data_IF_463640754725
#
_entry.id   IF_463640754725
#
_cell.length_a   1.000
_cell.length_b   1.000
_cell.length_c   1.000
_cell.angle_alpha   90.00
_cell.angle_beta   90.00
_cell.angle_gamma   90.00
#
_symmetry.space_group_name_H-M   'P 1'
#
loop_
_entity.id
_entity.type
_entity.pdbx_description
1 polymer ?
#
# COMPACT_ATOMS: atom_id res chain seq x y z
N UNK A 1 17.99 7.52 11.95
CA UNK A 1 17.10 7.31 10.99
C UNK A 1 17.99 8.14 9.86
N UNK A 2 17.27 7.54 8.46
CA UNK A 2 18.00 8.53 7.15
C UNK A 2 16.67 8.21 6.66
N UNK A 3 16.36 9.47 5.60
CA UNK A 3 15.16 9.84 4.57
C UNK A 3 16.00 10.22 3.35
N UNK A 4 16.22 9.73 2.48
CA UNK A 4 16.46 10.36 0.90
C UNK A 4 15.58 10.52 -0.05
N UNK A 5 15.37 11.54 -0.44
CA UNK A 5 14.52 11.95 -1.31
C UNK A 5 15.32 12.32 -2.62
N UNK A 6 14.91 11.74 -4.30
CA UNK A 6 15.64 11.81 -5.12
C UNK A 6 14.64 12.29 -5.85
N UNK A 7 14.92 13.42 -6.73
CA UNK A 7 14.76 13.67 -7.96
C UNK A 7 14.96 12.97 -9.12
N UNK A 8 13.96 12.55 -10.08
CA UNK A 8 14.32 11.63 -10.93
C UNK A 8 14.13 12.18 -12.39
N UNK A 9 15.29 12.28 -13.59
CA UNK A 9 15.08 12.52 -14.60
C UNK A 9 15.08 11.16 -15.62
N UNK A 10 14.98 11.43 -17.04
CA UNK A 10 15.22 10.96 -17.95
C UNK A 10 16.42 10.34 -18.31
N UNK A 11 16.63 8.97 -18.07
CA UNK A 11 17.66 8.46 -19.14
C UNK A 11 18.11 9.00 -20.57
N UNK A 12 18.32 9.99 -21.13
CA UNK A 12 18.63 10.21 -21.99
C UNK A 12 20.26 9.89 -22.54
N UNK A 13 20.63 9.19 -23.17
CA UNK A 13 21.44 8.92 -22.99
C UNK A 13 22.88 9.81 -24.02
N UNK A 14 23.30 10.59 -22.53
CA UNK A 14 24.04 11.83 -22.56
C UNK A 14 25.25 11.17 -21.51
N UNK A 15 26.66 10.91 -21.78
CA UNK A 15 27.70 10.37 -20.80
C UNK A 15 28.07 11.60 -19.51
N UNK A 16 26.91 12.00 -19.42
CA UNK A 16 27.39 13.21 -18.06
C UNK A 16 26.19 12.40 -16.98
N UNK A 17 26.97 11.82 -15.81
CA UNK A 17 26.23 11.79 -14.38
C UNK A 17 25.25 12.74 -13.94
N UNK A 18 24.18 12.92 -13.87
CA UNK A 18 23.65 13.95 -13.39
C UNK A 18 23.76 14.13 -11.71
N UNK A 19 23.93 14.63 -11.12
CA UNK A 19 24.36 15.02 -9.82
C UNK A 19 22.63 15.04 -9.23
N UNK A 20 21.63 13.80 -8.47
CA UNK A 20 20.91 13.97 -8.04
C UNK A 20 20.75 14.54 -7.19
N UNK A 21 19.52 15.59 -6.61
CA UNK A 21 19.14 16.20 -5.58
C UNK A 21 18.47 15.54 -4.56
N UNK A 22 19.67 14.73 -3.72
CA UNK A 22 19.55 14.05 -2.33
C UNK A 22 18.69 14.79 -1.12
N UNK A 23 18.07 14.68 -0.99
CA UNK A 23 17.67 15.40 0.63
C UNK A 23 17.43 14.25 1.58
N UNK A 24 18.56 14.31 2.66
CA UNK A 24 18.40 13.41 3.80
C UNK A 24 18.09 14.13 5.12
N UNK A 25 17.29 13.18 5.86
CA UNK A 25 16.71 13.95 6.88
C UNK A 25 17.76 12.74 7.95
N UNK A 26 18.70 13.30 8.58
CA UNK A 26 19.09 12.71 10.03
C UNK A 26 18.20 12.81 11.77
N UNK A 27 17.60 12.23 11.66
CA UNK A 27 16.76 12.33 12.96
C UNK A 27 17.44 11.13 13.88
N UNK A 28 18.33 11.83 14.45
CA UNK A 28 18.93 11.00 15.85
C UNK A 28 17.72 10.14 16.46
N UNK A 29 17.96 8.81 16.96
CA UNK A 29 16.72 8.24 18.20
C UNK A 29 15.29 8.34 17.50
N UNK A 30 15.24 9.32 16.78
CA UNK A 30 13.49 8.40 16.04
C UNK A 30 13.41 7.58 14.96
N UNK A 31 12.20 6.67 14.76
CA UNK A 31 12.11 6.04 13.77
C UNK A 31 10.84 6.36 13.37
N UNK A 32 10.75 5.96 11.69
CA UNK A 32 9.58 6.31 10.54
C UNK A 32 8.86 5.09 11.10
N UNK A 33 7.75 5.70 10.98
CA UNK A 33 6.13 5.10 11.23
C UNK A 33 5.32 4.75 9.95
N UNK A 34 5.09 6.07 9.13
CA UNK A 34 4.66 5.88 8.39
C UNK A 34 4.68 7.34 7.27
N UNK A 35 4.37 7.56 6.61
CA UNK A 35 4.27 8.15 5.22
C UNK A 35 3.06 8.45 4.08
N UNK A 36 3.28 10.01 3.83
CA UNK A 36 1.95 9.70 2.42
C UNK A 36 2.42 11.15 1.70
N UNK A 37 2.19 10.85 0.39
CA UNK A 37 1.58 12.37 -0.28
C UNK A 37 0.39 13.06 -0.09
N UNK A 38 0.56 14.32 -0.57
CA UNK A 38 -0.33 14.97 -0.59
C UNK A 38 -1.61 14.76 -1.61
N UNK A 39 -2.48 15.23 -2.11
CA UNK A 39 -3.23 14.44 -3.16
C UNK A 39 -2.38 15.22 -4.60
N UNK A 40 -1.99 16.20 -4.45
CA UNK A 40 -1.92 16.62 -5.46
C UNK A 40 0.10 16.28 -5.72
N UNK A 41 0.26 15.48 -4.36
CA UNK A 41 1.78 14.92 -4.41
C UNK A 41 2.64 16.25 -4.53
N UNK A 42 2.70 17.32 -3.99
CA UNK A 42 3.88 18.22 -3.95
C UNK A 42 4.23 18.00 -2.54
N UNK A 43 3.56 17.54 -1.91
CA UNK A 43 4.05 17.46 -0.37
C UNK A 43 4.33 16.09 0.31
N UNK A 44 5.30 15.77 0.69
CA UNK A 44 5.81 14.30 1.55
C UNK A 44 5.57 14.91 3.09
N UNK A 45 5.11 13.94 3.66
CA UNK A 45 4.07 14.05 5.00
C UNK A 45 5.37 12.65 5.14
N UNK A 46 5.76 13.09 6.63
CA UNK A 46 6.77 11.95 7.08
C UNK A 46 6.42 11.80 9.03
N UNK A 47 5.52 10.64 9.47
CA UNK A 47 5.13 9.99 10.59
C UNK A 47 6.87 9.57 11.38
N UNK A 48 6.94 9.95 12.45
CA UNK A 48 8.36 9.73 12.67
C UNK A 48 8.30 9.65 14.37
N UNK A 49 8.66 8.59 15.22
CA UNK A 49 8.31 8.76 16.99
C UNK A 49 9.98 8.49 17.53
N UNK A 50 10.01 8.70 18.94
CA UNK A 50 10.48 8.94 19.63
C UNK A 50 10.07 8.27 21.19
N UNK A 51 10.18 7.09 21.53
CA UNK A 51 9.55 6.72 22.82
C UNK A 51 8.10 6.84 22.94
N UNK A 52 7.48 7.57 23.85
CA UNK A 52 5.77 7.96 23.35
C UNK A 52 5.41 9.23 22.42
N UNK A 53 6.25 9.39 21.66
CA UNK A 53 6.08 10.87 21.30
C UNK A 53 6.42 10.77 19.86
N UNK A 54 5.43 10.79 18.90
CA UNK A 54 5.01 11.06 17.64
C UNK A 54 5.24 12.73 17.14
N UNK A 55 6.35 12.89 15.66
CA UNK A 55 5.96 14.16 14.87
C UNK A 55 5.96 13.56 13.36
N UNK A 56 5.27 14.12 12.50
CA UNK A 56 4.94 14.67 11.79
C UNK A 56 5.46 16.01 11.03
N UNK A 57 6.62 15.49 10.22
CA UNK A 57 7.19 16.47 8.84
C UNK A 57 6.33 16.58 7.55
N UNK A 58 6.24 17.88 7.16
CA UNK A 58 5.98 17.96 5.45
C UNK A 58 7.28 18.80 5.12
N UNK A 59 7.55 18.22 3.31
CA UNK A 59 8.67 17.92 2.57
C UNK A 59 7.87 18.25 1.55
N UNK A 60 8.29 20.07 0.77
CA UNK A 60 7.69 20.62 -0.43
C UNK A 60 8.76 20.01 -1.30
N UNK A 61 7.98 18.91 -2.70
CA UNK A 61 8.52 18.37 -3.25
C UNK A 61 8.46 18.82 -4.55
N UNK A 62 8.17 20.32 -5.22
CA UNK A 62 8.09 21.37 -5.82
C UNK A 62 9.41 21.41 -6.25
N UNK A 63 9.32 20.98 -8.10
CA UNK A 63 10.21 21.49 -8.81
C UNK A 63 11.19 22.37 -9.54
N UNK A 64 10.20 23.68 -9.14
CA UNK A 64 10.00 24.53 -9.43
C UNK A 64 11.53 25.80 -9.27
N UNK A 65 12.27 25.01 -8.43
CA UNK A 65 13.51 25.87 -7.80
C UNK A 65 14.34 26.28 -9.00
N UNK A 66 15.03 27.45 -9.45
CA UNK A 66 15.79 27.79 -10.73
C UNK A 66 17.04 27.47 -10.52
N UNK A 67 17.53 27.18 -9.54
CA UNK A 67 18.85 26.45 -9.69
C UNK A 67 18.92 25.11 -8.89
N UNK A 68 19.29 23.95 -9.94
CA UNK A 68 19.55 23.12 -9.73
C UNK A 68 20.78 22.10 -8.98
N UNK A 69 21.44 23.29 -8.35
CA UNK A 69 22.41 23.08 -7.60
C UNK A 69 22.12 23.15 -5.96
N UNK A 70 20.95 23.90 -5.79
CA UNK A 70 20.95 23.83 -4.07
C UNK A 70 19.24 23.51 -3.99
N UNK A 71 18.98 22.09 -4.77
CA UNK A 71 17.48 21.50 -4.06
C UNK A 71 18.24 20.77 -2.51
N UNK A 72 17.43 22.12 -1.61
CA UNK A 72 17.44 22.17 -0.38
C UNK A 72 16.05 21.55 -0.01
N UNK A 73 15.66 20.64 0.14
CA UNK A 73 14.16 20.05 0.77
C UNK A 73 14.25 20.67 2.20
N UNK A 74 13.47 21.31 2.36
CA UNK A 74 12.89 21.90 3.85
C UNK A 74 11.80 21.15 4.67
N UNK A 75 12.56 20.57 5.93
CA UNK A 75 11.47 19.52 6.85
C UNK A 75 11.08 20.75 7.82
N UNK A 76 9.49 20.80 7.38
CA UNK A 76 8.86 21.61 8.51
C UNK A 76 8.14 20.40 9.78
N UNK A 77 7.77 21.11 10.98
CA UNK A 77 7.32 20.42 11.85
C UNK A 77 5.99 20.50 11.67
N UNK A 78 5.02 19.92 11.23
CA UNK A 78 3.49 20.09 11.72
C UNK A 78 2.53 19.85 12.74
N UNK A 79 2.95 18.80 13.24
CA UNK A 79 2.45 18.29 14.07
C UNK A 79 3.34 17.51 15.10
N UNK A 80 3.15 17.42 16.54
CA UNK A 80 3.82 17.19 17.43
C UNK A 80 3.07 16.80 18.74
N UNK A 81 2.76 15.16 18.49
CA UNK A 81 1.44 14.85 19.91
C UNK A 81 2.36 13.23 20.73
N UNK A 82 1.45 13.46 22.18
CA UNK A 82 1.98 11.88 22.80
C UNK A 82 1.31 10.95 22.01
N UNK A 83 1.98 9.87 22.19
CA UNK A 83 1.35 8.38 21.85
C UNK A 83 1.14 8.29 22.84
N UNK A 84 0.27 6.91 23.08
CA UNK A 84 -0.02 6.03 24.18
C UNK A 84 1.57 4.57 23.82
N UNK A 85 1.70 4.37 25.14
CA UNK A 85 2.45 3.32 25.20
C UNK A 85 2.65 2.10 24.01
N UNK A 86 1.42 1.55 23.29
CA UNK A 86 1.26 0.65 22.01
C UNK A 86 0.99 1.21 20.80
N UNK A 87 0.84 2.54 20.91
CA UNK A 87 0.38 3.06 19.34
C UNK A 87 1.55 2.85 17.72
N UNK A 88 0.85 3.13 17.45
CA UNK A 88 1.98 2.66 16.08
C UNK A 88 1.54 3.32 14.55
N UNK A 89 1.34 4.63 14.44
CA UNK A 89 0.99 5.33 13.20
C UNK A 89 1.23 4.25 12.05
N UNK A 90 -0.13 3.75 11.44
CA UNK A 90 -0.48 3.15 10.25
C UNK A 90 -0.73 3.86 8.79
N UNK A 91 -1.19 4.79 8.96
CA UNK A 91 -1.65 5.45 8.41
C UNK A 91 -1.78 7.37 8.41
N UNK A 92 -1.88 7.92 7.65
CA UNK A 92 -2.17 9.08 7.54
C UNK A 92 -2.49 9.79 6.28
N UNK A 93 -3.65 11.04 6.44
CA UNK A 93 -4.59 11.43 5.80
C UNK A 93 -4.54 12.91 6.15
N UNK A 94 -3.33 13.39 4.97
CA UNK A 94 -3.02 14.66 5.07
C UNK A 94 -3.98 15.55 4.98
N UNK A 95 -5.06 15.55 4.21
CA UNK A 95 -6.20 16.52 3.43
C UNK A 95 -6.65 16.57 5.15
N UNK A 96 -7.24 15.61 5.55
CA UNK A 96 -8.21 15.38 6.99
C UNK A 96 -7.10 15.90 8.39
N UNK A 97 -6.28 15.77 7.97
CA UNK A 97 -4.84 15.60 9.10
C UNK A 97 -5.10 15.05 10.37
N UNK A 98 -5.57 13.53 9.47
CA UNK A 98 -5.89 12.32 10.51
C UNK A 98 -4.79 11.12 10.37
N UNK A 99 -4.74 10.64 11.53
CA UNK A 99 -4.09 9.44 11.58
C UNK A 99 -4.48 8.04 12.27
N UNK A 100 -4.44 7.10 11.30
CA UNK A 100 -5.11 5.87 12.10
C UNK A 100 -3.51 5.47 12.98
N UNK A 101 -3.75 4.98 14.31
CA UNK A 101 -3.40 4.67 15.05
C UNK A 101 -3.58 3.31 15.88
N UNK A 102 -2.85 2.22 15.37
CA UNK A 102 -2.96 0.88 15.65
C UNK A 102 -2.34 0.50 17.26
N UNK A 103 -3.03 1.03 18.22
CA UNK A 103 -2.78 0.47 19.65
C UNK A 103 -2.85 -0.82 20.00
N UNK A 104 -3.53 -1.98 19.78
CA UNK A 104 -3.48 -3.06 19.78
C UNK A 104 -4.81 -4.40 19.19
N UNK A 105 -4.30 -5.07 19.03
CA UNK A 105 -4.67 -6.20 18.36
C UNK A 105 -6.30 -6.21 17.94
N UNK A 106 -6.96 -5.65 19.14
CA UNK A 106 -8.25 -5.15 19.04
C UNK A 106 -8.40 -3.52 18.55
N UNK A 107 -8.01 -2.52 18.73
CA UNK A 107 -8.65 -1.64 18.37
C UNK A 107 -7.84 -0.52 17.31
N UNK A 108 -8.52 0.47 17.12
CA UNK A 108 -7.81 1.31 16.03
C UNK A 108 -8.13 2.41 16.43
N UNK A 109 -7.16 3.82 17.30
CA UNK A 109 -7.41 4.77 17.56
C UNK A 109 -7.37 6.11 15.94
N UNK A 110 -8.59 6.40 15.76
CA UNK A 110 -8.40 7.59 14.95
C UNK A 110 -8.26 9.09 15.70
N UNK A 111 -6.98 10.18 15.18
CA UNK A 111 -6.98 10.77 15.69
C UNK A 111 -6.54 11.97 14.70
N UNK A 112 -6.77 13.05 15.26
CA UNK A 112 -6.71 14.59 14.39
C UNK A 112 -5.58 15.44 15.57
N UNK A 113 -4.56 15.63 14.20
CA UNK A 113 -3.23 15.65 14.90
C UNK A 113 -3.19 17.35 15.13
N UNK A 114 -4.41 18.00 14.56
CA UNK A 114 -4.68 19.92 14.60
C UNK A 114 -5.34 19.92 15.79
N UNK A 115 -6.48 19.24 16.18
CA UNK A 115 -7.70 19.40 17.38
C UNK A 115 -7.29 18.34 18.53
N UNK A 116 -6.55 17.47 18.18
CA UNK A 116 -5.91 16.69 19.34
C UNK A 116 -6.98 15.84 19.92
N UNK A 117 -7.83 15.64 18.81
CA UNK A 117 -9.66 14.82 19.21
C UNK A 117 -9.19 13.74 18.86
N UNK A 118 -9.38 12.29 19.43
CA UNK A 118 -9.26 10.96 19.57
C UNK A 118 -10.44 10.63 19.72
N UNK A 119 -10.41 9.09 18.90
CA UNK A 119 -11.54 8.01 19.17
C UNK A 119 -11.04 6.98 18.83
N UNK A 120 -11.13 6.16 19.29
CA UNK A 120 -11.17 4.75 19.35
C UNK A 120 -12.47 3.98 18.74
N UNK A 121 -11.88 2.83 17.84
CA UNK A 121 -12.79 2.32 16.88
C UNK A 121 -12.38 0.79 17.45
N UNK A 122 -13.46 -0.18 18.33
CA UNK A 122 -13.11 -1.81 18.51
C UNK A 122 -13.09 -2.49 17.04
N UNK A 123 -11.98 -3.49 16.82
CA UNK A 123 -12.01 -4.48 16.05
C UNK A 123 -12.52 -5.65 16.20
N UNK A 124 -13.73 -6.04 16.22
CA UNK A 124 -14.40 -7.58 16.30
C UNK A 124 -12.87 -8.99 16.17
N UNK A 125 -12.65 -9.09 16.59
CA UNK A 125 -11.98 -10.89 16.91
C UNK A 125 -13.15 -11.48 17.07
N UNK A 126 -13.64 -12.05 16.18
CA UNK A 126 -14.96 -13.49 16.37
C UNK A 126 -14.45 -14.69 16.25
N UNK A 127 -13.31 -14.70 15.36
CA UNK A 127 -12.73 -15.73 14.98
C UNK A 127 -11.78 -16.73 15.42
N UNK A 128 -11.80 -18.07 15.63
CA UNK A 128 -11.32 -18.85 15.86
C UNK A 128 -9.30 -19.47 15.93
N UNK A 129 -9.37 -18.00 14.68
CA UNK A 129 -7.81 -18.04 14.20
C UNK A 129 -7.31 -16.93 14.06
N UNK A 130 -5.84 -16.78 14.32
CA UNK A 130 -5.40 -15.64 14.62
C UNK A 130 -5.28 -14.46 13.48
N UNK A 131 -5.86 -13.47 13.39
CA UNK A 131 -6.14 -12.77 12.12
C UNK A 131 -5.43 -11.04 12.31
N UNK A 132 -4.38 -11.00 12.27
CA UNK A 132 -3.58 -10.19 12.64
C UNK A 132 -3.90 -8.78 11.83
N UNK A 133 -3.70 -7.27 11.97
CA UNK A 133 -3.72 -6.09 11.21
C UNK A 133 -2.66 -6.68 10.27
N UNK A 134 -2.97 -6.05 9.07
CA UNK A 134 -1.50 -6.01 8.36
C UNK A 134 -1.38 -4.79 7.37
N UNK A 135 -2.65 -3.90 7.60
CA UNK A 135 -2.11 -2.89 7.19
C UNK A 135 -3.91 -1.95 7.41
N UNK A 136 -3.72 -0.63 7.39
CA UNK A 136 -4.88 0.47 7.63
C UNK A 136 -4.51 1.57 6.35
N UNK A 137 -5.87 1.58 5.99
CA UNK A 137 -5.89 2.82 4.87
C UNK A 137 -7.27 3.77 5.14
N UNK A 138 -7.33 5.08 5.10
CA UNK A 138 -8.80 5.66 5.46
C UNK A 138 -8.99 5.56 3.73
N UNK A 139 -10.43 5.45 3.25
CA UNK A 139 -11.05 4.58 2.12
C UNK A 139 -12.62 5.91 2.32
N UNK A 140 -12.78 7.53 2.05
CA UNK A 140 -13.64 7.98 2.33
C UNK A 140 -14.54 8.15 3.49
N UNK A 141 -15.25 7.62 4.01
CA UNK A 141 -15.91 7.58 5.29
C UNK A 141 -15.62 6.40 5.86
N UNK A 142 -15.08 5.50 5.41
CA UNK A 142 -14.31 4.47 6.40
C UNK A 142 -12.78 4.47 6.17
N UNK A 143 -12.58 3.61 7.07
CA UNK A 143 -10.91 2.88 7.13
C UNK A 143 -11.02 1.58 6.68
N UNK A 144 -10.16 0.97 5.93
CA UNK A 144 -10.14 0.40 5.41
C UNK A 144 -9.48 -0.62 6.53
N UNK A 145 -9.17 -2.14 7.00
CA UNK A 145 -8.54 -2.32 7.72
C UNK A 145 -8.23 -3.97 6.67
N UNK A 146 -6.99 -4.58 6.47
CA UNK A 146 -6.32 -5.43 5.72
C UNK A 146 -6.14 -6.41 7.25
N UNK A 147 -6.52 -7.55 7.38
CA UNK A 147 -6.21 -8.23 8.11
C UNK A 147 -5.70 -9.49 7.16
N UNK A 148 -5.31 -10.60 8.06
CA UNK A 148 -4.39 -11.95 7.28
C UNK A 148 -5.74 -12.68 6.74
N UNK A 149 -6.42 -13.04 6.95
CA UNK A 149 -8.11 -13.27 6.42
C UNK A 149 -9.21 -12.94 5.91
N UNK A 150 -8.93 -11.22 6.40
CA UNK A 150 -10.41 -10.63 6.38
C UNK A 150 -10.01 -8.64 5.45
N UNK A 151 -10.71 -8.37 4.72
CA UNK A 151 -10.67 -7.17 4.65
C UNK A 151 -12.23 -6.64 5.10
N UNK A 152 -11.93 -5.72 6.30
CA UNK A 152 -13.16 -5.19 7.08
C UNK A 152 -13.18 -3.12 6.27
N UNK A 153 -14.23 -3.21 6.32
CA UNK A 153 -14.56 -1.58 6.20
C UNK A 153 -14.87 -0.51 7.73
N UNK A 154 -14.42 0.00 8.61
CA UNK A 154 -15.11 0.59 9.49
C UNK A 154 -15.37 1.94 9.44
N UNK A 155 -16.79 2.64 9.99
CA UNK A 155 -16.92 3.56 9.54
C UNK A 155 -16.18 4.81 10.16
N UNK A 156 -15.88 5.79 9.72
CA UNK A 156 -15.34 7.25 10.71
C UNK A 156 -16.36 7.36 11.95
N UNK A 157 -15.62 7.90 13.58
CA UNK A 157 -16.92 8.28 13.98
C UNK A 157 -17.39 9.55 13.76
N UNK A 158 -17.98 9.71 14.22
CA UNK A 158 -18.85 11.26 13.74
C UNK A 158 -17.75 12.47 14.15
N UNK A 159 -17.89 13.48 13.82
CA UNK A 159 -16.30 14.52 13.87
C UNK A 159 -15.60 14.17 12.69
N UNK A 160 -15.25 12.76 12.37
CA UNK A 160 -13.51 12.62 11.94
C UNK A 160 -14.20 12.28 10.16
N UNK A 161 -15.28 12.82 9.85
CA UNK A 161 -15.66 12.45 8.77
C UNK A 161 -15.54 13.45 7.91
N UNK A 162 -15.07 13.79 6.67
CA UNK A 162 -15.03 14.92 5.50
C UNK A 162 -16.59 14.74 4.55
N UNK A 163 -17.39 15.93 5.05
CA UNK A 163 -18.47 15.93 4.15
C UNK A 163 -19.55 16.33 5.22
N UNK A 164 -19.90 17.36 4.91
CA UNK A 164 -21.60 18.25 5.38
C UNK A 164 -22.62 17.90 4.46
N UNK A 165 -22.93 16.48 3.75
CA UNK A 165 -23.92 16.04 3.71
C UNK A 165 -24.94 15.05 4.67
N UNK A 166 -25.97 15.61 4.74
CA UNK A 166 -26.83 14.64 5.58
C UNK A 166 -26.60 13.27 5.55
N UNK A 167 -26.23 12.89 6.41
CA UNK A 167 -25.60 11.25 6.39
C UNK A 167 -26.39 10.32 6.79
N UNK A 168 -26.82 9.36 6.26
CA UNK A 168 -27.67 8.08 6.94
C UNK A 168 -27.13 7.59 8.32
N UNK A 169 -28.23 7.91 9.81
CA UNK A 169 -27.56 7.35 10.90
C UNK A 169 -26.46 6.07 10.38
N UNK A 170 -25.32 6.21 11.43
CA UNK A 170 -24.58 4.89 11.31
C UNK A 170 -23.98 4.01 10.05
N UNK A 171 -23.10 4.64 9.49
CA UNK A 171 -22.34 3.24 8.36
C UNK A 171 -21.91 2.13 9.07
N UNK A 172 -23.08 0.86 7.68
CA UNK A 172 -22.27 -0.27 8.77
C UNK A 172 -20.98 -0.69 8.29
N UNK A 173 -20.57 -1.51 9.50
CA UNK A 173 -19.32 -2.25 8.94
C UNK A 173 -19.15 -3.26 7.94
N UNK A 174 -18.62 -3.23 6.87
CA UNK A 174 -18.42 -4.11 5.81
C UNK A 174 -17.30 -5.62 5.88
N UNK A 175 -17.60 -6.07 5.34
CA UNK A 175 -16.56 -7.27 5.45
C UNK A 175 -16.55 -8.22 4.05
N UNK A 176 -15.27 -8.66 3.71
CA UNK A 176 -15.15 -9.22 2.45
C UNK A 176 -13.95 -10.26 3.60
N UNK A 177 -14.56 -11.96 3.10
CA UNK A 177 -13.11 -12.78 4.04
C UNK A 177 -13.00 -13.46 3.03
N UNK A 178 -11.50 -13.88 3.57
CA UNK A 178 -10.52 -14.70 2.30
C UNK A 178 -10.44 -16.35 2.56
N UNK A 179 -11.31 -17.22 2.08
CA UNK A 179 -11.34 -18.36 2.34
C UNK A 179 -10.17 -19.07 1.75
N UNK A 180 -8.98 -19.21 2.51
CA UNK A 180 -7.92 -20.15 2.22
C UNK A 180 -6.95 -19.35 1.91
N UNK A 181 -6.60 -18.06 2.19
CA UNK A 181 -5.78 -17.02 2.25
C UNK A 181 -5.37 -16.65 3.45
N UNK A 182 -3.53 -16.40 3.70
CA UNK A 182 -3.34 -16.03 4.49
C UNK A 182 -1.59 -15.45 4.40
N UNK A 183 -2.11 -14.13 3.94
CA UNK A 183 -1.17 -13.03 3.65
C UNK A 183 -0.72 -12.22 4.87
N UNK A 184 0.62 -12.08 5.31
CA UNK A 184 1.54 -11.16 6.16
C UNK A 184 1.80 -9.36 5.76
N UNK A 185 1.84 -9.51 4.93
CA UNK A 185 1.75 -8.12 4.48
C UNK A 185 0.82 -7.82 3.26
N UNK A 186 0.35 -6.55 2.92
CA UNK A 186 -0.09 -6.27 2.10
C UNK A 186 0.66 -4.53 1.11
N UNK A 187 0.78 -4.69 -0.59
CA UNK A 187 1.05 -3.14 -0.18
C UNK A 187 0.09 -2.46 -1.40
N UNK A 188 -0.52 -1.26 -1.11
CA UNK A 188 -1.61 -0.69 -1.45
C UNK A 188 -1.24 0.66 -2.18
N UNK A 189 -2.41 0.70 -3.59
CA UNK A 189 -2.59 1.92 -4.45
C UNK A 189 -2.80 3.29 -3.41
N UNK A 190 -3.22 4.52 -4.13
CA UNK A 190 -3.78 5.58 -3.60
C UNK A 190 -4.91 4.95 -3.39
N UNK A 191 -6.03 5.73 -2.27
CA UNK A 191 -7.68 5.66 -2.83
C UNK A 191 -8.22 6.12 -3.74
N UNK A 192 -9.26 6.24 -5.10
CA UNK A 192 -9.68 7.29 -5.96
C UNK A 192 -11.08 7.27 -5.64
N UNK A 193 -11.71 8.32 -5.12
CA UNK A 193 -13.24 7.98 -5.54
C UNK A 193 -13.47 8.57 -6.91
N UNK A 194 -14.96 8.16 -7.24
CA UNK A 194 -15.25 8.41 -8.38
C UNK A 194 -16.85 8.38 -7.94
N UNK A 195 -17.69 9.62 -8.47
CA UNK A 195 -18.92 10.17 -8.34
C UNK A 195 -19.93 9.16 -9.42
N UNK A 196 -20.03 8.00 -8.82
CA UNK A 196 -21.25 7.23 -9.99
C UNK A 196 -23.05 7.73 -9.52
N UNK A 197 -23.67 7.45 -10.61
CA UNK A 197 -24.88 8.12 -10.65
C UNK A 197 -25.72 7.83 -9.76
N UNK A 198 -25.07 6.63 -9.43
CA UNK A 198 -26.11 5.56 -8.30
C UNK A 198 -25.24 5.64 -7.01
N UNK A 199 -24.19 6.95 -6.99
CA UNK A 199 -23.44 6.72 -5.34
C UNK A 199 -22.12 7.11 -5.77
N UNK A 200 -21.36 7.52 -4.27
CA UNK A 200 -20.02 7.23 -4.19
C UNK A 200 -19.42 5.98 -4.11
N UNK A 201 -18.49 5.62 -5.00
CA UNK A 201 -17.23 4.36 -4.99
C UNK A 201 -15.89 4.72 -4.93
N UNK A 202 -15.38 4.29 -3.81
CA UNK A 202 -14.46 4.89 -3.49
C UNK A 202 -13.30 3.21 -3.90
N UNK A 203 -12.35 3.39 -4.94
CA UNK A 203 -11.12 2.41 -5.65
C UNK A 203 -9.89 2.09 -4.80
N UNK A 204 -9.85 0.91 -4.82
CA UNK A 204 -8.11 0.66 -4.06
C UNK A 204 -8.23 -0.88 -4.54
N UNK A 205 -6.46 -0.61 -5.01
CA UNK A 205 -6.07 -1.72 -5.20
C UNK A 205 -4.96 -2.30 -4.58
N UNK A 206 -4.76 -3.39 -4.67
CA UNK A 206 -3.77 -4.29 -3.33
C UNK A 206 -3.21 -5.33 -4.05
N UNK A 207 -1.87 -5.53 -3.43
CA UNK A 207 -0.81 -6.23 -4.35
C UNK A 207 -0.47 -7.26 -2.44
N UNK A 208 -0.72 -8.85 -2.84
CA UNK A 208 -0.19 -9.43 -1.70
C UNK A 208 0.40 -10.99 -2.44
N UNK A 209 1.14 -11.21 -1.36
CA UNK A 209 1.66 -12.45 -1.61
C UNK A 209 1.28 -13.72 -0.58
N UNK A 210 1.18 -14.65 -0.71
CA UNK A 210 0.25 -16.02 -0.27
C UNK A 210 1.43 -17.16 -0.73
N UNK A 211 1.92 -17.70 0.28
CA UNK A 211 2.70 -18.74 -0.01
C UNK A 211 2.14 -19.88 -0.60
N UNK A 212 0.99 -20.28 -0.87
CA UNK A 212 0.74 -21.17 -1.19
C UNK A 212 0.23 -21.05 -3.00
N UNK A 213 -0.64 -19.67 -2.78
CA UNK A 213 -1.13 -19.22 -4.28
C UNK A 213 -0.14 -18.28 -4.87
N UNK A 214 0.98 -17.80 -4.50
CA UNK A 214 1.56 -16.70 -5.48
C UNK A 214 1.37 -15.17 -4.86
N UNK A 215 1.83 -14.31 -5.66
CA UNK A 215 1.51 -12.80 -5.97
C UNK A 215 0.07 -12.97 -6.20
N UNK A 216 -0.90 -12.40 -5.46
CA UNK A 216 -2.21 -11.35 -6.01
C UNK A 216 -2.81 -10.23 -6.30
N UNK A 217 -2.79 -9.58 -7.36
CA UNK A 217 -3.35 -8.52 -7.51
C UNK A 217 -4.65 -8.30 -7.25
N UNK A 218 -5.60 -7.74 -6.78
CA UNK A 218 -7.02 -7.56 -5.96
C UNK A 218 -7.44 -5.63 -6.37
N UNK A 219 -8.48 -5.63 -6.51
CA UNK A 219 -9.37 -4.28 -6.33
C UNK A 219 -10.46 -4.49 -5.59
N UNK A 220 -10.32 -3.54 -4.40
CA UNK A 220 -11.79 -3.01 -3.71
C UNK A 220 -12.39 -2.12 -4.04
N UNK A 221 -13.57 -2.37 -3.84
CA UNK A 221 -14.78 -1.11 -4.53
C UNK A 221 -15.76 -0.77 -2.89
N UNK A 222 -15.69 0.35 -2.38
CA UNK A 222 -16.48 0.84 -1.45
C UNK A 222 -17.38 1.15 -1.70
N UNK A 223 -18.47 1.24 -2.10
CA UNK A 223 -20.01 1.58 -2.32
C UNK A 223 -20.62 2.19 -1.12
N UNK A 224 -21.21 3.93 -1.16
CA UNK A 224 -21.42 4.32 -0.42
C UNK A 224 -22.90 4.28 -0.26
N UNK A 225 -23.76 4.63 -1.29
CA UNK A 225 -24.87 5.04 -1.20
C UNK A 225 -25.52 4.11 -2.69
N UNK A 226 -26.49 3.94 -2.79
CA UNK A 226 -27.45 3.33 -1.81
C UNK A 226 -28.00 2.94 -0.62
N UNK A 227 -26.58 1.76 -1.01
CA UNK A 227 -26.57 0.35 -0.20
C UNK A 227 -25.15 0.37 0.36
N UNK A 228 -24.81 0.91 1.43
CA UNK A 228 -23.22 0.64 1.37
C UNK A 228 -22.95 -1.21 1.32
N UNK A 229 -21.46 -1.14 0.38
CA UNK A 229 -21.34 -2.58 0.34
C UNK A 229 -19.89 -2.68 0.00
N UNK A 230 -19.18 -3.64 0.08
CA UNK A 230 -17.37 -3.56 -0.05
C UNK A 230 -17.70 -4.99 -1.18
N UNK A 231 -16.99 -4.51 -2.46
CA UNK A 231 -17.04 -5.61 -3.60
C UNK A 231 -15.37 -5.70 -3.45
N UNK A 232 -14.68 -7.14 -3.64
CA UNK A 232 -13.60 -7.49 -3.88
C UNK A 232 -12.87 -8.60 -4.91
N UNK A 233 -12.26 -8.03 -6.05
CA UNK A 233 -12.39 -8.73 -7.18
C UNK A 233 -10.59 -9.12 -7.31
N UNK A 234 -10.32 -10.40 -7.69
CA UNK A 234 -9.17 -11.09 -8.10
C UNK A 234 -8.67 -10.06 -9.17
N UNK A 235 -8.00 -9.67 -9.46
CA UNK A 235 -7.70 -9.35 -11.15
C UNK A 235 -6.82 -9.37 -11.79
N UNK A 236 -5.28 -10.78 -11.10
CA UNK A 236 -4.47 -10.76 -11.50
C UNK A 236 -3.81 -11.80 -10.60
N UNK A 237 -3.08 -13.07 -11.06
CA UNK A 237 -2.37 -13.72 -10.22
C UNK A 237 -1.15 -14.24 -11.03
N UNK A 238 -0.09 -14.36 -9.98
CA UNK A 238 1.29 -15.01 -10.69
C UNK A 238 1.09 -16.35 -9.70
N UNK A 239 1.06 -17.21 -10.10
CA UNK A 239 1.28 -19.10 -9.41
C UNK A 239 2.75 -19.01 -9.34
N UNK A 240 2.35 -19.64 -8.31
CA UNK A 240 3.80 -20.36 -7.50
C UNK A 240 4.39 -21.32 -8.61
N UNK A 241 3.71 -22.28 -9.35
CA UNK A 241 3.64 -22.95 -10.62
C UNK A 241 2.55 -24.11 -10.60
N UNK A 242 1.69 -24.27 -12.03
CA UNK A 242 1.55 -25.45 -11.82
C UNK A 242 1.98 -26.78 -12.12
N UNK A 243 2.43 -27.05 -11.08
CA UNK A 243 2.80 -28.49 -11.30
C UNK A 243 2.31 -29.06 -10.49
N UNK A 244 2.20 -30.58 -10.53
CA UNK A 244 1.70 -31.67 -9.54
C UNK A 244 2.11 -31.97 -8.37
N UNK A 245 2.28 -32.75 -6.88
CA UNK A 245 1.98 -32.34 -5.86
C UNK A 245 3.85 -32.31 -5.86
N UNK A 246 4.64 -31.71 -5.16
CA UNK A 246 5.82 -31.31 -4.42
C UNK A 246 6.89 -32.03 -3.91
N UNK A 247 6.34 -33.30 -4.29
CA UNK A 247 6.97 -34.72 -3.84
C UNK A 247 8.28 -35.61 -4.46
N UNK A 248 7.90 -34.87 -5.93
CA UNK A 248 9.47 -35.89 -6.59
C UNK A 248 10.12 -34.91 -7.38
N UNK A 249 9.98 -33.74 -7.52
CA UNK A 249 11.53 -32.81 -8.17
C UNK A 249 12.93 -32.15 -7.42
N UNK A 250 12.40 -32.10 -6.31
CA UNK A 250 13.28 -31.05 -4.76
C UNK A 250 13.24 -29.67 -5.35
N UNK A 251 12.81 -29.33 -6.22
CA UNK A 251 12.49 -28.26 -6.76
C UNK A 251 11.45 -27.79 -5.82
N UNK A 252 12.50 -26.58 -4.85
CA UNK A 252 11.22 -25.38 -3.87
C UNK A 252 10.98 -24.67 -4.86
N UNK A 253 9.52 -24.16 -4.56
CA UNK A 253 8.95 -23.10 -5.30
C UNK A 253 9.77 -21.84 -5.18
N UNK A 254 9.48 -20.64 -6.24
CA UNK A 254 10.47 -19.23 -5.68
C UNK A 254 9.89 -18.49 -4.69
N UNK A 255 10.32 -17.94 -4.07
CA UNK A 255 10.14 -17.52 -2.66
C UNK A 255 9.68 -15.87 -2.72
N UNK A 256 8.93 -15.13 -2.68
CA UNK A 256 8.76 -13.53 -3.10
C UNK A 256 8.98 -12.84 -1.55
N UNK A 257 10.24 -12.32 -1.75
CA UNK A 257 10.29 -11.93 -0.04
C UNK A 257 10.04 -10.24 -0.03
N UNK A 258 9.96 -9.64 -1.11
CA UNK A 258 9.38 -8.15 -1.09
C UNK A 258 8.99 -7.70 -2.27
N UNK A 259 7.69 -6.68 -2.16
CA UNK A 259 6.40 -6.36 -3.32
C UNK A 259 6.29 -5.14 -3.53
N UNK A 260 5.82 -3.95 -3.93
CA UNK A 260 5.23 -2.91 -4.10
C UNK A 260 4.43 -2.57 -5.39
N UNK A 261 3.09 -2.10 -4.76
CA UNK A 261 2.15 -1.70 -5.97
C UNK A 261 2.35 0.02 -5.91
N UNK A 262 2.58 0.61 -7.53
CA UNK A 262 1.98 1.76 -8.33
C UNK A 262 0.74 2.26 -6.55
N UNK A 263 1.25 3.69 -7.19
CA UNK A 263 0.20 4.23 -6.08
C UNK A 263 -1.06 4.47 -7.03
N UNK A 264 -1.43 4.00 -8.47
CA UNK A 264 -2.60 4.33 -9.05
C UNK A 264 -2.95 2.38 -9.12
N UNK A 265 -2.33 1.61 -8.49
CA UNK A 265 -2.80 0.42 -8.64
C UNK A 265 -2.26 -0.53 -9.81
N UNK A 266 -1.92 0.33 -10.84
CA UNK A 266 -1.49 -0.16 -12.25
C UNK A 266 0.03 -0.71 -12.26
N UNK A 267 0.70 -0.81 -11.91
CA UNK A 267 2.09 -0.78 -12.12
C UNK A 267 2.62 -1.71 -10.73
N UNK A 268 3.18 -2.63 -10.53
CA UNK A 268 4.40 -3.36 -9.18
C UNK A 268 5.12 -4.32 -9.76
N UNK A 269 5.86 -4.14 -8.59
CA UNK A 269 6.95 -4.66 -8.75
C UNK A 269 7.15 -6.17 -7.54
N UNK A 270 7.95 -6.92 -7.17
CA UNK A 270 8.02 -8.19 -6.79
C UNK A 270 9.85 -8.68 -7.02
N UNK A 271 10.32 -9.14 -6.05
CA UNK A 271 11.34 -10.03 -5.62
C UNK A 271 11.27 -11.64 -5.54
N UNK A 272 11.84 -12.27 -6.27
CA UNK A 272 11.77 -13.33 -6.61
C UNK A 272 13.12 -13.82 -5.90
N UNK A 273 12.89 -15.15 -5.60
CA UNK A 273 14.14 -16.18 -5.13
C UNK A 273 13.73 -17.33 -4.96
N UNK A 274 14.53 -17.75 -6.46
CA UNK A 274 14.87 -20.01 -6.09
C UNK A 274 15.45 -20.42 -5.13
N UNK A 275 15.11 -21.50 -4.75
CA UNK A 275 15.72 -21.91 -3.36
C UNK A 275 16.48 -22.59 -3.85
N UNK A 276 18.39 -22.05 -3.28
CA UNK A 276 19.66 -22.74 -3.82
C UNK A 276 19.96 -21.29 -4.61
N UNK A 277 19.37 -20.10 -4.63
CA UNK A 277 20.04 -19.44 -5.91
C UNK A 277 20.35 -18.16 -5.00
N UNK A 278 21.27 -17.24 -5.54
CA UNK A 278 22.07 -16.67 -4.80
C UNK A 278 21.84 -15.13 -5.79
N UNK A 279 20.91 -15.47 -6.81
CA UNK A 279 20.32 -14.60 -7.74
C UNK A 279 18.88 -13.90 -7.28
N UNK A 280 18.11 -12.70 -7.25
CA UNK A 280 17.47 -11.91 -6.82
C UNK A 280 16.59 -11.76 -8.46
N UNK A 281 15.43 -12.32 -8.72
CA UNK A 281 14.75 -11.57 -9.89
C UNK A 281 13.95 -10.55 -9.37
N UNK A 282 14.48 -9.15 -10.09
CA UNK A 282 13.27 -8.12 -9.83
C UNK A 282 12.20 -7.86 -10.85
N UNK A 283 11.06 -8.58 -10.76
CA UNK A 283 9.82 -8.83 -11.47
C UNK A 283 9.24 -7.41 -11.61
N UNK A 284 9.06 -6.77 -12.77
CA UNK A 284 7.82 -5.45 -12.84
C UNK A 284 6.54 -6.15 -13.72
N UNK A 285 5.57 -5.64 -13.38
CA UNK A 285 4.59 -5.76 -14.36
C UNK A 285 3.72 -4.73 -14.68
N UNK A 286 2.78 -4.86 -15.47
CA UNK A 286 1.36 -3.77 -15.91
C UNK A 286 0.43 -4.18 -16.31
N UNK A 287 -0.25 -3.59 -15.54
CA UNK A 287 -2.20 -4.03 -15.88
C UNK A 287 -2.53 -2.57 -16.47
N UNK A 288 -3.25 -3.43 -17.80
CA UNK A 288 -4.03 -2.82 -18.48
C UNK A 288 -4.84 -2.42 -18.16
N UNK A 289 -5.60 -1.01 -17.93
CA UNK A 289 -6.93 -0.57 -18.00
C UNK A 289 -7.60 -1.23 -18.17
N UNK A 290 -7.88 -1.72 -19.64
CA UNK A 290 -9.36 -2.11 -20.15
C UNK A 290 -9.34 -3.05 -19.88
N UNK A 291 -8.30 -4.39 -18.75
CA UNK A 291 -8.58 -5.31 -18.15
C UNK A 291 -9.42 -5.18 -16.67
N UNK A 292 -9.11 -3.93 -16.64
CA UNK A 292 -10.14 -3.85 -15.27
C UNK A 292 -11.31 -3.48 -15.41
N UNK A 293 -11.58 -2.93 -16.69
CA UNK A 293 -13.32 -2.79 -17.45
C UNK A 293 -13.84 -3.82 -17.76
N UNK A 294 -12.78 -5.01 -17.83
CA UNK A 294 -13.62 -5.96 -18.88
C UNK A 294 -14.52 -7.04 -17.75
N UNK A 295 -14.21 -7.07 -16.19
CA UNK A 295 -15.06 -8.00 -15.79
C UNK A 295 -16.11 -7.44 -14.59
N UNK A 296 -16.57 -5.80 -14.92
CA UNK A 296 -17.42 -5.64 -13.95
C UNK A 296 -19.07 -6.04 -14.62
N UNK A 297 -19.14 -7.59 -13.89
CA UNK A 297 -20.47 -8.06 -13.65
C UNK A 297 -20.37 -9.49 -13.36
N UNK A 298 -19.76 -9.50 -12.29
CA UNK A 298 -20.33 -10.68 -10.98
C UNK A 298 -21.60 -10.52 -10.16
N UNK A 299 -22.65 -10.16 -10.25
CA UNK A 299 -23.73 -9.79 -9.89
C UNK A 299 -24.30 -10.92 -9.18
N UNK A 300 -23.59 -11.12 -7.81
CA UNK A 300 -24.71 -11.97 -7.06
C UNK A 300 -26.42 -11.56 -6.74
N UNK A 301 -26.99 -11.44 -8.08
CA UNK A 301 -28.27 -11.75 -8.26
C UNK A 301 -28.63 -13.18 -8.64
N UNK A 302 -28.91 -13.95 -7.44
CA UNK A 302 -29.21 -15.39 -6.89
C UNK A 302 -30.82 -16.03 -7.76
N UNK A 303 -30.69 -15.90 -9.11
CA UNK A 303 -31.34 -16.32 -9.89
C UNK A 303 -30.57 -16.51 -11.55
N UNK A 304 -30.06 -17.14 -12.05
CA UNK A 304 -29.63 -17.85 -13.44
C UNK A 304 -28.46 -18.27 -13.76
N UNK A 305 -28.28 -19.80 -14.30
CA UNK A 305 -27.19 -20.71 -15.03
C UNK A 305 -25.96 -19.89 -14.82
N UNK A 306 -25.42 -20.61 -14.01
CA UNK A 306 -23.68 -20.54 -14.18
C UNK A 306 -23.35 -20.46 -15.21
N UNK A 307 -22.90 -19.28 -15.61
CA UNK A 307 -21.76 -19.00 -16.73
C UNK A 307 -20.45 -19.65 -16.06
N UNK A 308 -19.50 -20.80 -16.79
CA UNK A 308 -18.37 -20.87 -15.89
C UNK A 308 -17.61 -19.62 -16.19
N UNK A 309 -16.95 -19.28 -14.73
CA UNK A 309 -16.39 -18.34 -13.98
C UNK A 309 -14.91 -17.89 -15.45
N UNK A 310 -14.83 -16.59 -15.96
CA UNK A 310 -13.28 -16.55 -16.59
C UNK A 310 -12.83 -16.94 -15.39
N UNK A 311 -11.39 -17.66 -16.23
CA UNK A 311 -9.92 -17.73 -15.76
C UNK A 311 -9.33 -16.90 -14.99
N UNK A 312 -9.32 -16.56 -13.96
CA UNK A 312 -8.31 -14.97 -13.54
C UNK A 312 -7.18 -15.30 -14.30
N UNK A 313 -6.76 -13.97 -14.99
CA UNK A 313 -5.53 -13.79 -15.98
C UNK A 313 -3.85 -13.95 -15.00
N UNK A 314 -2.79 -14.40 -15.72
CA UNK A 314 -1.82 -14.64 -14.87
C UNK A 314 -1.36 -12.71 -14.83
N UNK A 315 -0.75 -12.84 -13.69
CA UNK A 315 0.25 -11.71 -13.69
C UNK A 315 1.23 -11.59 -14.67
N UNK A 316 1.27 -10.88 -15.83
CA UNK A 316 2.67 -10.41 -16.88
C UNK A 316 3.29 -10.09 -16.23
N UNK A 317 4.34 -10.68 -15.81
CA UNK A 317 5.47 -9.78 -15.21
C UNK A 317 6.76 -9.74 -16.09
N UNK A 318 7.38 -8.95 -15.78
CA UNK A 318 8.81 -9.45 -16.47
C UNK A 318 10.45 -8.66 -15.79
N UNK A 319 11.14 -10.15 -15.81
CA UNK A 319 12.50 -9.69 -15.10
C UNK A 319 12.98 -8.67 -15.70
N UNK A 320 13.12 -7.35 -14.86
CA UNK A 320 14.18 -6.43 -15.30
C UNK A 320 15.09 -6.20 -14.18
N UNK A 321 15.55 -6.95 -13.27
CA UNK A 321 16.53 -6.80 -12.95
C UNK A 321 17.14 -8.37 -12.21
N UNK A 322 18.33 -8.90 -12.14
CA UNK A 322 18.60 -9.69 -11.54
C UNK A 322 19.93 -9.24 -10.28
N UNK A 323 19.55 -9.45 -9.34
CA UNK A 323 20.85 -9.10 -8.53
C UNK A 323 21.15 -10.42 -7.10
N UNK A 324 22.49 -10.18 -8.10
CA UNK A 324 23.51 -11.14 -6.86
C UNK A 324 23.51 -10.79 -5.49
N UNK A 325 23.19 -12.04 -4.33
CA UNK A 325 23.07 -11.21 -3.10
C UNK A 325 23.52 -12.75 -2.19
N UNK A 326 24.79 -12.65 -1.90
CA UNK A 326 25.22 -13.91 -1.15
C UNK A 326 24.87 -13.88 0.37
N UNK A 327 25.36 -12.72 0.67
CA UNK A 327 25.30 -12.14 2.51
C UNK A 327 23.79 -11.72 2.84
N UNK A 328 23.01 -11.23 1.99
CA UNK A 328 21.53 -10.78 2.27
C UNK A 328 21.92 -8.87 2.07
N UNK A 329 22.86 -8.52 1.68
CA UNK A 329 23.33 -6.66 2.20
C UNK A 329 22.83 -6.28 0.66
N UNK A 330 22.67 -6.80 -0.39
CA UNK A 330 22.39 -6.34 -1.43
C UNK A 330 20.96 -6.39 -2.01
N UNK A 331 20.08 -7.18 -0.47
CA UNK A 331 18.64 -7.95 -1.04
C UNK A 331 17.88 -6.77 -1.07
N UNK A 332 17.14 -6.46 -1.81
CA UNK A 332 16.39 -5.22 -1.77
C UNK A 332 14.99 -5.77 -0.82
N UNK A 333 14.90 -4.42 0.03
CA UNK A 333 13.94 -4.74 0.97
C UNK A 333 12.61 -3.77 1.06
N UNK A 334 12.73 -2.46 0.38
CA UNK A 334 11.64 -1.15 -0.43
C UNK A 334 11.98 -0.98 -2.18
N UNK A 335 10.52 -1.13 -2.17
CA UNK A 335 10.53 -0.08 -3.79
C UNK A 335 10.01 0.51 -3.56
N UNK A 336 9.75 1.66 -4.33
CA UNK A 336 9.00 2.51 -4.85
C UNK A 336 8.67 2.71 -6.09
N UNK A 337 7.53 2.96 -6.98
CA UNK A 337 7.09 3.21 -8.33
C UNK A 337 6.36 4.15 -8.68
N UNK A 338 7.32 4.61 -9.99
CA UNK A 338 6.36 6.04 -10.77
C UNK A 338 5.40 4.97 -11.43
N UNK A 339 3.54 5.91 -11.03
CA UNK A 339 3.01 5.23 -12.36
C UNK A 339 3.16 5.80 -13.72
N UNK A 340 3.37 7.05 -13.86
CA UNK A 340 3.56 8.27 -14.82
C UNK A 340 4.76 7.44 -15.68
N UNK A 341 6.06 7.55 -15.11
CA UNK A 341 7.25 7.20 -15.59
C UNK A 341 7.42 5.46 -15.58
N UNK A 342 6.79 4.93 -14.81
CA UNK A 342 7.35 3.31 -14.68
C UNK A 342 8.41 3.31 -14.24
N UNK A 343 9.22 3.94 -13.85
CA UNK A 343 11.05 3.80 -12.85
C UNK A 343 10.72 3.34 -11.63
N UNK A 344 11.23 2.74 -11.33
CA UNK A 344 11.37 1.73 -9.82
C UNK A 344 12.72 2.91 -9.54
N UNK A 345 12.49 3.12 -7.86
CA UNK A 345 13.42 3.09 -7.01
C UNK A 345 13.84 1.46 -5.91
N UNK A 346 15.02 1.58 -5.65
CA UNK A 346 14.71 -0.09 -5.33
C UNK A 346 15.95 0.24 -3.49
N UNK A 347 15.67 0.17 -2.31
CA UNK A 347 16.58 0.23 -1.50
C UNK A 347 16.99 -1.35 -1.10
N UNK A 348 18.24 -1.50 -0.84
CA UNK A 348 19.10 -2.36 -0.43
C UNK A 348 18.85 -2.48 1.17
N UNK A 349 19.06 -3.37 2.07
CA UNK A 349 19.48 -3.63 3.07
C UNK A 349 20.68 -3.03 3.63
N UNK A 350 21.54 -3.24 2.73
CA UNK A 350 22.83 -2.18 3.26
C UNK A 350 22.86 -0.67 2.81
N UNK A 351 21.43 -0.26 2.65
CA UNK A 351 21.22 1.52 2.29
C UNK A 351 21.51 1.53 1.01
N UNK A 352 22.24 1.10 0.28
CA UNK A 352 22.00 1.93 -1.06
C UNK A 352 20.83 1.91 -1.84
N UNK A 353 20.59 2.79 -2.51
CA UNK A 353 19.46 3.47 -3.46
C UNK A 353 19.76 2.98 -5.11
N UNK A 354 18.88 2.21 -5.62
CA UNK A 354 19.50 2.11 -6.89
C UNK A 354 17.90 2.30 -7.95
N UNK A 355 18.13 2.94 -9.12
CA UNK A 355 16.78 3.00 -9.42
C UNK A 355 17.11 2.58 -11.27
N UNK A 356 15.89 2.24 -11.81
CA UNK A 356 15.75 1.14 -12.70
C UNK A 356 14.35 1.79 -13.73
#
# INVERSE_FOLDING_TARGET
>A
MVISLWEISELSSSTVVPSYPCARVSLPSWGLLAHSLSTDRSTLYIAVTQLQRARIYTISLDSNLPNANEYRLSFNLIADFDMRMRDAIKCIDPESSLVLLYCTARSVDIMNWHTNARSTVTINDSGKRWNGVTALRFCGPYFLCFRINSLEAYPLPAGFSVSGSSRPDSLPILLHRFPNMTYRRVSLSDVRSRHHPSGEIYTVFFLVNDVFRGVLHYQVDVKISPVPSISVKLLALQRVLNQPPFFYTGVRPPFVSTWALGSVGLRGVWVSRQANDIDRKVIAFTTHPSKLRSTAQLSWDGTSKQQPAEPVPDINGKIILAITSYDLREDATIFAISESTGRIALGSRAGNISLI
#
